data_IF_975039945707
#
_entry.id   IF_975039945707
#
_cell.length_a   1.000
_cell.length_b   1.000
_cell.length_c   1.000
_cell.angle_alpha   90.00
_cell.angle_beta   90.00
_cell.angle_gamma   90.00
#
_symmetry.space_group_name_H-M   'P 1'
#
loop_
_entity.id
_entity.type
_entity.pdbx_description
1 polymer ?
#
# COMPACT_ATOMS: atom_id res chain seq x y z
N UNK A 1 19.67 4.01 -37.49
CA UNK A 1 19.64 3.58 -35.87
C UNK A 1 18.67 4.05 -34.70
N UNK A 2 17.80 3.30 -34.88
CA UNK A 2 16.32 3.67 -33.67
C UNK A 2 17.01 3.43 -32.20
N UNK A 3 17.53 4.53 -31.16
CA UNK A 3 17.60 4.04 -29.63
C UNK A 3 16.43 3.79 -29.39
N UNK A 4 16.14 2.68 -28.83
CA UNK A 4 15.15 2.33 -27.86
C UNK A 4 15.29 2.48 -26.53
N UNK A 5 15.64 3.79 -25.55
CA UNK A 5 15.63 3.88 -24.69
C UNK A 5 14.77 3.72 -23.98
N UNK A 6 14.95 1.98 -23.03
CA UNK A 6 14.33 1.54 -22.58
C UNK A 6 14.12 2.51 -21.05
N UNK A 7 12.73 2.67 -20.88
CA UNK A 7 12.26 3.27 -19.40
C UNK A 7 12.48 2.70 -18.59
N UNK A 8 13.94 2.22 -18.02
CA UNK A 8 14.31 1.44 -16.84
C UNK A 8 13.06 2.55 -16.13
N UNK A 9 12.43 2.56 -15.49
CA UNK A 9 11.32 3.39 -14.47
C UNK A 9 12.07 2.20 -13.52
N UNK A 10 12.98 2.61 -12.50
CA UNK A 10 13.38 1.56 -11.27
C UNK A 10 12.12 1.64 -10.78
N UNK A 11 11.10 0.63 -10.44
CA UNK A 11 9.95 -0.05 -9.45
C UNK A 11 10.71 0.18 -8.12
N UNK A 12 10.72 1.74 -8.04
CA UNK A 12 10.79 1.93 -6.60
C UNK A 12 9.19 1.64 -6.33
N UNK A 13 9.28 0.60 -4.77
CA UNK A 13 8.16 0.55 -4.28
C UNK A 13 7.08 1.88 -3.90
N UNK A 14 5.61 1.90 -4.60
CA UNK A 14 5.26 2.96 -3.74
C UNK A 14 4.79 3.47 -2.91
N UNK A 15 5.39 4.62 -2.30
CA UNK A 15 5.52 4.80 -0.71
C UNK A 15 3.56 5.11 -0.55
N UNK A 16 3.18 5.67 0.49
CA UNK A 16 2.42 5.71 1.09
C UNK A 16 2.06 6.66 2.14
N UNK A 17 2.09 7.82 2.54
CA UNK A 17 2.24 8.72 3.60
C UNK A 17 0.89 8.66 3.98
N UNK A 18 0.89 8.42 5.57
CA UNK A 18 0.28 7.58 6.71
C UNK A 18 -0.70 9.30 6.66
N UNK A 19 0.42 10.08 7.17
CA UNK A 19 -0.21 11.80 7.23
C UNK A 19 -1.40 12.30 6.60
N UNK A 20 -1.20 12.05 5.18
CA UNK A 20 -2.54 12.27 4.02
C UNK A 20 -3.49 11.62 3.85
N UNK A 21 -3.57 10.61 5.05
CA UNK A 21 -4.73 9.56 5.18
C UNK A 21 -5.43 10.44 6.55
N UNK A 22 -4.85 10.71 7.48
CA UNK A 22 -5.19 11.43 8.05
C UNK A 22 -6.22 12.44 8.20
N UNK A 23 -5.69 13.21 6.91
CA UNK A 23 -6.47 14.47 6.78
C UNK A 23 -8.03 14.16 6.35
N UNK A 24 -8.13 13.08 5.95
CA UNK A 24 -9.79 12.52 5.12
C UNK A 24 -10.30 12.03 6.05
N UNK A 25 -11.89 12.28 5.48
CA UNK A 25 -12.75 11.49 6.21
C UNK A 25 -12.45 9.91 6.08
N UNK A 26 -13.04 8.84 7.17
CA UNK A 26 -13.25 7.60 6.96
C UNK A 26 -13.56 7.41 5.51
N UNK A 27 -15.03 7.66 5.26
CA UNK A 27 -15.41 7.15 3.54
C UNK A 27 -13.97 7.21 3.00
N UNK A 28 -13.20 8.43 2.70
CA UNK A 28 -12.11 8.77 1.69
C UNK A 28 -10.76 8.16 2.11
N UNK A 29 -10.74 7.96 3.28
CA UNK A 29 -9.84 7.20 3.77
C UNK A 29 -9.79 5.30 3.24
N UNK A 30 -10.78 5.07 3.52
CA UNK A 30 -11.02 3.82 2.97
C UNK A 30 -10.85 3.78 1.51
N UNK A 31 -11.56 4.36 0.68
CA UNK A 31 -11.50 4.66 -1.14
C UNK A 31 -9.59 4.83 -1.41
N UNK A 32 -8.89 5.55 -0.83
CA UNK A 32 -7.24 5.74 -0.86
C UNK A 32 -6.82 4.77 -0.75
N UNK A 33 -7.12 4.06 0.55
CA UNK A 33 -6.46 2.91 1.19
C UNK A 33 -6.29 2.07 -0.13
N UNK A 34 -7.69 1.60 -0.49
CA UNK A 34 -8.17 0.44 -1.73
C UNK A 34 -7.64 0.60 -2.50
N UNK A 35 -7.27 2.00 -3.30
CA UNK A 35 -6.81 2.47 -4.30
C UNK A 35 -5.34 2.55 -4.57
N UNK A 36 -4.85 3.03 -3.56
CA UNK A 36 -3.21 2.33 -3.78
C UNK A 36 -2.84 0.56 -3.56
N UNK A 37 -3.56 -0.16 -2.59
CA UNK A 37 -3.08 -1.40 -2.86
C UNK A 37 -3.69 -1.77 -4.19
N UNK A 38 -4.67 -1.69 -4.99
CA UNK A 38 -5.36 -1.86 -6.33
C UNK A 38 -4.62 -1.47 -7.34
N UNK A 39 -3.98 -0.26 -7.45
CA UNK A 39 -3.33 0.50 -8.42
C UNK A 39 -1.73 -0.24 -9.01
N UNK A 40 -1.51 -1.30 -8.02
CA UNK A 40 0.11 -2.18 -8.39
C UNK A 40 -0.11 -3.50 -7.91
N UNK A 41 -1.22 -4.06 -7.23
CA UNK A 41 -1.54 -5.51 -6.78
C UNK A 41 -2.45 -5.87 -7.68
N UNK A 42 -3.46 -5.26 -8.13
CA UNK A 42 -4.94 -5.50 -8.76
C UNK A 42 -5.46 -6.09 -8.28
N UNK A 43 -5.18 -6.78 -7.04
CA UNK A 43 -6.67 -6.92 -5.63
C UNK A 43 -7.31 -5.99 -6.01
N UNK A 44 -8.50 -6.89 -5.56
CA UNK A 44 -9.56 -6.38 -4.66
C UNK A 44 -9.65 -7.19 -3.44
N UNK A 45 -9.70 -6.64 -2.84
CA UNK A 45 -9.53 -6.50 -0.93
C UNK A 45 -10.69 -6.79 -1.09
N UNK A 46 -11.36 -7.61 0.35
CA UNK A 46 -12.78 -8.18 1.02
C UNK A 46 -12.42 -6.56 1.78
N UNK A 47 -13.87 -5.86 2.51
CA UNK A 47 -13.80 -5.36 3.26
C UNK A 47 -13.16 -5.25 5.03
N UNK A 48 -13.76 -7.02 4.93
CA UNK A 48 -12.53 -7.62 6.64
C UNK A 48 -10.95 -7.13 6.06
N UNK A 49 -10.42 -7.29 5.07
CA UNK A 49 -8.81 -6.95 5.17
C UNK A 49 -8.67 -5.47 5.39
N UNK A 50 -9.08 -5.20 4.48
CA UNK A 50 -9.05 -3.45 4.61
C UNK A 50 -9.43 -2.50 6.13
N UNK A 51 -10.36 -3.75 6.96
CA UNK A 51 -10.24 -2.83 7.93
C UNK A 51 -9.05 -3.35 8.46
N UNK A 52 -8.51 -4.87 8.55
CA UNK A 52 -7.81 -5.04 9.46
C UNK A 52 -6.17 -4.19 9.10
N UNK A 53 -6.40 -3.86 8.18
CA UNK A 53 -4.97 -2.44 8.06
C UNK A 53 -5.43 -1.34 8.43
N UNK A 54 -6.70 -0.83 8.60
CA UNK A 54 -7.33 0.35 9.12
C UNK A 54 -6.48 0.33 11.16
N UNK A 55 -7.24 -1.14 11.57
CA UNK A 55 -6.56 -1.59 12.85
C UNK A 55 -5.69 -1.48 13.34
N UNK A 56 -4.67 -2.00 12.61
CA UNK A 56 -3.17 -1.89 12.50
C UNK A 56 -2.00 -0.32 12.21
N UNK A 57 -2.91 0.20 11.12
CA UNK A 57 -2.19 1.88 11.44
C UNK A 57 -2.67 2.19 12.65
N UNK A 58 -3.66 1.90 13.52
CA UNK A 58 -4.34 2.62 14.38
C UNK A 58 -3.27 1.99 16.03
N UNK A 59 -2.94 0.64 15.78
CA UNK A 59 -1.58 0.68 16.40
C UNK A 59 -0.31 1.84 16.86
N UNK A 60 0.13 1.34 18.15
CA UNK A 60 1.55 2.11 18.19
C UNK A 60 2.93 1.26 17.96
N UNK A 61 2.31 0.04 17.06
CA UNK A 61 3.45 -0.24 16.79
C UNK A 61 3.40 0.33 15.36
N UNK A 62 4.34 0.88 14.96
CA UNK A 62 4.88 1.63 13.24
C UNK A 62 5.74 0.83 12.57
N UNK A 63 5.84 -0.54 12.91
CA UNK A 63 6.36 -1.34 11.93
C UNK A 63 6.23 -3.07 11.95
N UNK A 64 5.01 -2.74 11.23
CA UNK A 64 4.02 -4.41 10.67
C UNK A 64 4.25 -4.49 9.44
N UNK A 65 4.54 -6.21 9.47
CA UNK A 65 3.52 -6.19 7.93
C UNK A 65 2.79 -6.72 7.93
N UNK A 66 1.79 -6.60 6.63
CA UNK A 66 0.30 -7.45 6.85
C UNK A 66 0.48 -7.99 5.64
N UNK A 67 0.39 -9.89 5.07
CA UNK A 67 -0.01 -10.45 4.10
C UNK A 67 -1.61 -10.13 3.25
N UNK A 68 -1.27 -9.38 2.19
CA UNK A 68 -2.58 -9.56 1.46
C UNK A 68 -2.71 -10.10 0.73
N UNK A 69 -1.96 -11.29 -0.34
CA UNK A 69 -1.80 -12.02 -0.87
C UNK A 69 -1.14 -12.93 -0.55
N UNK A 70 -1.07 -14.43 -1.54
CA UNK A 70 -0.06 -15.28 -1.64
C UNK A 70 1.22 -14.50 -2.31
N UNK A 71 0.89 -13.56 -3.29
CA UNK A 71 2.11 -12.33 -3.94
C UNK A 71 2.57 -11.51 -3.31
N UNK A 72 1.34 -10.73 -2.40
CA UNK A 72 1.71 -9.36 -2.16
C UNK A 72 1.52 -9.31 -0.33
N UNK A 73 2.34 -8.43 0.24
CA UNK A 73 2.73 -8.07 1.25
C UNK A 73 2.39 -6.04 1.76
N UNK A 74 1.98 -5.59 2.39
CA UNK A 74 1.45 -4.72 2.95
C UNK A 74 2.56 -4.78 4.33
N UNK A 75 3.81 -3.33 4.20
CA UNK A 75 4.49 -3.20 5.11
C UNK A 75 4.05 -1.94 5.89
N UNK A 76 4.17 -1.48 7.16
CA UNK A 76 4.24 -0.36 7.76
C UNK A 76 5.89 0.05 8.00
N UNK A 77 6.74 0.91 8.00
CA UNK A 77 7.78 1.69 7.73
C UNK A 77 7.02 2.94 8.57
N UNK A 78 7.48 3.45 9.91
CA UNK A 78 7.57 4.89 10.16
C UNK A 78 5.71 5.18 10.28
N UNK A 79 5.96 5.95 9.55
CA UNK A 79 4.44 6.80 8.78
C UNK A 79 4.01 6.48 6.97
N UNK A 80 5.27 5.51 6.75
CA UNK A 80 4.85 5.25 5.34
C UNK A 80 4.22 3.53 5.34
N UNK A 81 3.73 3.38 4.20
CA UNK A 81 2.95 2.33 4.04
C UNK A 81 3.58 1.71 2.41
N UNK A 82 4.24 0.66 2.35
CA UNK A 82 5.05 -0.14 0.60
C UNK A 82 4.26 -1.18 0.82
N UNK A 83 4.18 -1.27 -0.45
CA UNK A 83 3.86 -2.52 -1.05
C UNK A 83 4.84 -3.56 -1.74
N UNK A 84 4.86 -4.77 -1.02
CA UNK A 84 6.14 -5.55 -1.59
C UNK A 84 5.96 -6.75 -1.77
N UNK A 85 6.23 -7.24 -3.21
CA UNK A 85 6.31 -9.30 -3.15
C UNK A 85 6.75 -9.80 -2.37
N UNK A 86 5.86 -11.29 -2.22
CA UNK A 86 6.38 -11.86 -1.14
C UNK A 86 7.90 -12.67 -1.64
N UNK A 87 8.77 -13.16 -1.04
CA UNK A 87 9.75 -14.27 -2.05
C UNK A 87 8.96 -15.53 -1.48
#
# INVERSE_FOLDING_TARGET
>A
METSRQNNKSESPEVFPLTDLEKVNDLLQQEIMHNFINSQTELKLSYAKLQKIFELILTENNNWQFRLSKKWSIFRSANNLELHLNS
#
